data_IF_430474155160
#
_entry.id   IF_430474155160
#
_cell.length_a   1.000
_cell.length_b   1.000
_cell.length_c   1.000
_cell.angle_alpha   90.00
_cell.angle_beta   90.00
_cell.angle_gamma   90.00
#
_symmetry.space_group_name_H-M   'P 1'
#
loop_
_entity.id
_entity.type
_entity.pdbx_description
1 polymer ?
#
# COMPACT_ATOMS: atom_id res chain seq x y z
N UNK A 1 3.18 18.66 16.48
CA UNK A 1 2.44 18.21 17.23
C UNK A 1 3.54 18.29 18.58
N UNK A 2 2.50 18.91 20.08
CA UNK A 2 3.76 19.27 21.09
C UNK A 2 3.90 17.69 21.77
N UNK A 3 5.11 16.99 22.04
CA UNK A 3 4.73 16.02 22.51
C UNK A 3 3.72 15.42 23.07
N UNK A 4 4.01 16.02 24.29
CA UNK A 4 2.68 15.97 25.44
C UNK A 4 1.50 15.39 25.23
N UNK A 5 0.83 15.80 23.55
CA UNK A 5 -0.19 14.88 23.16
C UNK A 5 0.43 13.90 22.45
N UNK A 6 1.08 13.96 21.40
CA UNK A 6 1.22 12.32 20.47
C UNK A 6 2.09 11.27 21.08
N UNK A 7 2.74 11.53 22.93
CA UNK A 7 2.68 10.59 23.30
C UNK A 7 1.54 9.51 23.61
N UNK A 8 0.61 10.23 24.77
CA UNK A 8 -0.13 9.87 24.92
C UNK A 8 -1.27 9.06 23.58
N UNK A 9 -1.77 9.54 23.06
CA UNK A 9 -2.17 9.21 21.67
C UNK A 9 -1.88 7.88 20.99
N UNK A 10 -0.21 8.25 20.72
CA UNK A 10 1.01 6.84 19.97
C UNK A 10 0.62 5.90 21.22
N UNK A 11 0.84 5.86 22.29
CA UNK A 11 0.48 4.43 23.41
C UNK A 11 -1.13 4.08 23.16
N UNK A 12 -2.22 4.82 23.61
CA UNK A 12 -3.60 4.48 23.06
C UNK A 12 -3.91 3.77 22.11
N UNK A 13 -3.00 4.22 20.94
CA UNK A 13 -2.92 3.38 19.19
C UNK A 13 -2.41 1.93 19.54
N UNK A 14 -1.31 2.19 20.48
CA UNK A 14 -0.57 0.69 20.23
C UNK A 14 -1.35 0.06 21.51
N UNK A 15 -1.80 0.61 22.61
CA UNK A 15 -2.63 -0.80 23.30
C UNK A 15 -3.89 -0.93 22.91
N UNK A 16 -4.96 -0.22 21.78
CA UNK A 16 -5.79 -0.45 20.48
C UNK A 16 -5.59 -1.76 19.87
N UNK A 17 -4.30 -1.23 19.32
CA UNK A 17 -4.12 -2.24 18.61
C UNK A 17 -4.05 -3.77 18.84
N UNK A 18 -3.28 -4.00 20.41
CA UNK A 18 -2.86 -4.70 20.97
C UNK A 18 -4.01 -5.46 21.40
N UNK A 19 -5.27 -4.69 22.19
CA UNK A 19 -6.00 -5.34 22.72
C UNK A 19 -7.40 -5.95 21.57
N UNK A 20 -6.71 -5.25 20.28
CA UNK A 20 -7.92 -5.51 18.81
C UNK A 20 -7.49 -6.38 18.27
N UNK A 21 -6.36 -7.36 18.81
CA UNK A 21 -5.18 -8.38 17.56
C UNK A 21 -5.31 -7.58 16.06
N UNK A 22 -5.05 -6.67 16.00
CA UNK A 22 -5.39 -5.59 14.67
C UNK A 22 -3.68 -5.70 13.80
N UNK A 23 -2.81 -5.84 14.77
CA UNK A 23 -1.37 -5.65 14.07
C UNK A 23 -0.76 -6.83 14.33
N UNK A 24 0.38 -7.53 13.60
CA UNK A 24 1.16 -8.12 14.49
C UNK A 24 2.36 -7.94 15.39
N UNK A 25 3.15 -8.66 16.04
CA UNK A 25 4.01 -7.43 17.24
C UNK A 25 5.54 -7.22 15.83
N UNK A 26 5.63 -7.18 15.07
CA UNK A 26 6.24 -6.27 14.12
C UNK A 26 5.29 -5.51 13.55
N UNK A 27 4.09 -5.66 13.20
CA UNK A 27 3.36 -4.21 12.85
C UNK A 27 2.95 -3.45 13.41
N UNK A 28 3.24 -3.71 14.61
CA UNK A 28 2.94 -3.00 16.43
C UNK A 28 3.81 -2.14 16.07
N UNK A 29 5.58 -2.71 16.18
CA UNK A 29 6.98 -1.96 15.70
C UNK A 29 7.27 -1.17 14.83
N UNK A 30 6.32 -1.46 13.13
CA UNK A 30 6.34 -0.30 12.25
C UNK A 30 5.82 0.42 12.38
N UNK A 31 4.40 0.62 13.19
CA UNK A 31 3.50 1.39 13.42
C UNK A 31 3.76 2.21 14.59
N UNK A 32 4.47 1.74 15.38
CA UNK A 32 5.41 2.77 16.25
C UNK A 32 6.36 3.91 15.81
N UNK A 33 7.32 3.44 14.83
CA UNK A 33 7.93 3.95 14.26
C UNK A 33 7.37 4.98 13.35
N UNK A 34 6.19 4.91 12.40
CA UNK A 34 5.59 5.80 11.70
C UNK A 34 4.84 6.75 12.46
N UNK A 35 4.38 6.27 13.63
CA UNK A 35 3.83 7.32 14.60
C UNK A 35 4.95 8.45 15.40
N UNK A 36 5.98 7.23 15.08
CA UNK A 36 7.29 8.59 15.84
C UNK A 36 7.14 9.20 14.68
N UNK A 37 7.79 8.21 13.32
CA UNK A 37 7.47 9.88 12.25
C UNK A 37 6.77 10.82 12.01
N UNK A 38 5.56 10.78 12.33
CA UNK A 38 4.36 11.62 12.14
C UNK A 38 4.23 12.56 13.22
N UNK A 39 4.35 12.10 14.45
CA UNK A 39 4.58 12.74 15.73
C UNK A 39 5.41 14.01 15.92
N UNK A 40 6.89 14.08 15.24
CA UNK A 40 8.04 14.61 15.08
C UNK A 40 7.73 16.19 14.37
N UNK A 41 6.47 15.79 13.50
CA UNK A 41 6.33 17.19 12.70
C UNK A 41 5.38 18.51 13.71
N UNK A 42 5.87 19.39 13.42
CA UNK A 42 5.38 20.72 14.17
C UNK A 42 3.47 20.58 14.30
N UNK A 43 2.80 20.47 12.89
CA UNK A 43 2.11 20.15 12.76
C UNK A 43 0.93 19.52 13.62
N UNK A 44 -0.23 19.03 13.97
CA UNK A 44 -1.31 17.80 14.54
C UNK A 44 -1.56 17.29 13.08
N UNK A 45 -1.42 17.53 11.94
CA UNK A 45 -2.03 17.27 10.74
C UNK A 45 -1.59 15.62 10.61
N UNK A 46 -0.25 15.45 10.08
CA UNK A 46 -0.03 14.17 9.67
C UNK A 46 -0.19 12.72 10.56
N UNK A 47 -0.26 12.92 12.13
CA UNK A 47 -0.31 12.04 13.07
C UNK A 47 -2.01 12.05 13.21
N UNK A 48 -2.92 12.94 12.70
CA UNK A 48 -4.31 13.04 12.72
C UNK A 48 -4.39 12.40 11.50
N UNK A 49 -3.74 12.35 10.19
CA UNK A 49 -4.20 11.53 9.28
C UNK A 49 -4.22 10.08 9.47
N UNK A 50 -2.95 10.04 9.77
CA UNK A 50 -2.57 8.26 10.32
C UNK A 50 -3.74 8.09 11.43
N UNK A 51 -3.71 8.19 12.47
CA UNK A 51 -4.92 7.91 13.50
C UNK A 51 -6.53 7.77 12.43
N UNK A 52 -6.66 8.77 11.97
CA UNK A 52 -7.93 8.93 11.43
C UNK A 52 -7.98 7.74 10.07
N UNK A 53 -6.99 7.25 9.30
CA UNK A 53 -6.55 5.89 8.68
C UNK A 53 -6.39 5.13 9.14
N UNK A 54 -6.02 4.66 10.14
CA UNK A 54 -6.10 3.89 10.87
C UNK A 54 -6.86 3.44 11.58
N UNK A 55 -7.96 4.43 12.34
CA UNK A 55 -9.28 3.96 12.89
C UNK A 55 -10.20 3.80 11.95
N UNK A 56 -10.42 4.18 11.15
CA UNK A 56 -11.29 4.21 9.53
C UNK A 56 -11.24 3.02 9.06
N UNK A 57 -10.06 2.66 8.36
CA UNK A 57 -9.71 1.29 7.79
C UNK A 57 -9.95 0.31 8.83
N UNK A 58 -9.44 0.38 10.22
CA UNK A 58 -9.90 -0.91 11.16
C UNK A 58 -11.62 -1.25 11.21
N UNK A 59 -12.23 0.02 11.01
CA UNK A 59 -13.61 -0.20 11.12
C UNK A 59 -14.10 -1.12 9.98
N UNK A 60 -13.89 -0.46 8.78
CA UNK A 60 -14.24 -1.07 7.42
C UNK A 60 -13.81 -2.44 7.30
N UNK A 61 -12.46 -2.68 7.59
CA UNK A 61 -11.80 -3.96 7.49
C UNK A 61 -13.01 -5.08 8.22
N UNK A 62 -14.01 -4.60 9.89
CA UNK A 62 -14.25 -5.65 10.63
C UNK A 62 -15.94 -5.41 9.74
N UNK A 63 -16.17 -4.65 8.98
CA UNK A 63 -17.51 -4.61 8.29
C UNK A 63 -18.14 -6.16 7.99
N UNK A 64 -19.06 -6.64 8.14
CA UNK A 64 -19.51 -8.04 7.69
C UNK A 64 -18.17 -9.26 7.12
N UNK A 65 -17.04 -8.98 8.31
CA UNK A 65 -16.11 -10.10 8.02
C UNK A 65 -16.15 -11.39 7.87
N UNK A 66 -17.39 -12.19 8.29
CA UNK A 66 -17.73 -13.60 8.35
C UNK A 66 -18.46 -13.60 7.00
N UNK A 67 -19.08 -12.71 6.11
CA UNK A 67 -19.47 -12.28 4.41
C UNK A 67 -18.44 -12.65 3.65
N UNK A 68 -17.22 -11.96 4.17
CA UNK A 68 -16.37 -11.57 3.30
C UNK A 68 -15.15 -12.83 3.51
N UNK A 69 -15.20 -13.43 4.57
CA UNK A 69 -14.64 -14.68 4.26
C UNK A 69 -14.89 -15.98 3.62
N UNK A 70 -16.11 -15.82 3.14
CA UNK A 70 -17.03 -16.94 2.14
C UNK A 70 -16.85 -16.86 0.45
N UNK A 71 -15.79 -15.34 0.56
CA UNK A 71 -15.76 -15.22 -0.90
C UNK A 71 -14.49 -15.67 -1.38
N UNK A 72 -13.17 -15.54 -0.49
CA UNK A 72 -11.75 -16.05 -1.26
C UNK A 72 -11.71 -16.88 -0.45
N UNK A 73 -10.20 -18.17 -0.91
CA UNK A 73 -10.12 -19.13 -0.28
C UNK A 73 -8.18 -18.62 0.22
N UNK A 74 -8.13 -18.91 1.94
CA UNK A 74 -6.48 -18.85 2.07
C UNK A 74 -5.90 -20.05 1.23
N UNK A 75 -4.31 -19.95 0.58
CA UNK A 75 -3.12 -20.93 0.65
C UNK A 75 -3.34 -22.08 0.67
N UNK A 76 -3.59 -21.69 2.35
CA UNK A 76 -3.06 -23.20 3.01
C UNK A 76 -4.51 -23.52 3.74
N UNK A 77 -5.65 -23.43 2.80
CA UNK A 77 -6.56 -24.55 2.90
C UNK A 77 -7.94 -23.98 4.24
N UNK A 78 -8.17 -22.94 4.63
CA UNK A 78 -9.02 -22.30 5.67
C UNK A 78 -9.74 -21.49 4.89
N UNK A 79 -11.28 -21.27 5.34
CA UNK A 79 -11.87 -19.93 5.02
C UNK A 79 -11.54 -18.89 5.33
N UNK A 80 -10.92 -18.04 4.40
CA UNK A 80 -11.02 -16.54 4.05
C UNK A 80 -11.39 -15.44 5.31
N UNK A 81 -10.40 -14.59 5.36
CA UNK A 81 -10.81 -13.67 6.27
C UNK A 81 -9.11 -13.31 6.38
N UNK A 82 -8.91 -11.75 6.91
CA UNK A 82 -7.64 -10.96 6.82
C UNK A 82 -7.16 -11.17 8.04
N UNK A 83 -5.75 -11.85 8.18
CA UNK A 83 -5.37 -11.81 10.09
C UNK A 83 -5.31 -10.14 10.41
N UNK A 84 -4.63 -10.21 11.77
CA UNK A 84 -3.49 -9.12 11.79
C UNK A 84 -2.58 -8.51 10.91
N UNK A 85 -2.79 -7.26 10.83
CA UNK A 85 -1.85 -6.60 9.55
C UNK A 85 -0.37 -6.45 10.12
N UNK A 86 0.59 -6.93 8.89
CA UNK A 86 2.09 -7.25 8.83
C UNK A 86 3.04 -5.84 8.75
N UNK A 87 3.85 -5.65 9.49
CA UNK A 87 4.87 -4.64 9.55
C UNK A 87 5.14 -4.17 7.54
N UNK A 88 4.76 -5.15 7.21
CA UNK A 88 5.18 -4.76 5.19
C UNK A 88 3.58 -4.00 5.12
N UNK A 89 2.73 -4.46 5.40
CA UNK A 89 1.44 -3.59 5.09
C UNK A 89 1.43 -2.17 6.06
N UNK A 90 1.85 -2.34 6.67
CA UNK A 90 1.50 -0.59 7.87
C UNK A 90 2.66 -0.05 7.07
N UNK A 91 3.62 -0.30 6.39
CA UNK A 91 4.95 0.28 5.96
C UNK A 91 4.44 0.83 4.16
N UNK A 92 3.54 -0.38 3.83
CA UNK A 92 3.26 -0.08 2.55
C UNK A 92 2.17 1.63 2.26
N UNK A 93 1.81 1.46 3.30
CA UNK A 93 0.29 2.39 3.34
C UNK A 93 1.17 3.59 4.00
N UNK A 94 1.82 3.73 4.57
CA UNK A 94 2.26 4.80 5.64
C UNK A 94 4.22 5.29 5.44
N UNK A 95 4.72 4.74 4.82
CA UNK A 95 6.11 4.58 4.62
C UNK A 95 6.43 6.09 4.01
N UNK A 96 5.62 6.29 2.72
CA UNK A 96 6.03 7.37 2.41
C UNK A 96 5.41 9.11 2.79
N UNK A 97 4.22 8.28 3.35
CA UNK A 97 3.64 9.68 4.25
C UNK A 97 4.83 9.92 5.36
N UNK A 98 5.32 9.28 5.85
CA UNK A 98 6.02 9.27 7.02
C UNK A 98 7.64 10.34 6.73
N UNK A 99 8.29 9.75 5.35
CA UNK A 99 9.46 10.34 4.74
C UNK A 99 9.17 11.75 4.68
N UNK A 100 7.68 12.35 4.01
CA UNK A 100 7.11 13.12 3.45
C UNK A 100 7.02 14.36 4.73
N UNK A 101 6.67 13.46 6.14
CA UNK A 101 6.26 14.40 7.51
C UNK A 101 7.73 14.62 7.81
N UNK A 102 8.48 14.04 7.42
CA UNK A 102 9.52 14.44 8.24
C UNK A 102 10.71 15.37 7.59
N UNK A 103 10.18 15.14 6.43
CA UNK A 103 11.39 16.49 5.12
C UNK A 103 10.53 17.79 5.48
N UNK A 104 9.12 17.63 5.83
CA UNK A 104 7.82 18.77 5.99
C UNK A 104 8.64 19.83 7.37
N UNK A 105 8.46 18.61 8.27
CA UNK A 105 8.59 18.73 9.56
C UNK A 105 10.40 19.56 9.94
N UNK A 106 11.13 18.92 9.47
CA UNK A 106 12.17 19.66 8.93
C UNK A 106 12.29 21.37 8.51
N UNK A 107 11.99 21.29 7.12
CA UNK A 107 11.49 22.76 6.47
C UNK A 107 10.78 23.63 7.20
N UNK A 108 9.76 23.28 8.17
CA UNK A 108 9.31 23.91 9.19
C UNK A 108 10.34 24.86 10.11
N UNK A 109 11.15 23.81 10.53
CA UNK A 109 12.28 23.76 12.03
C UNK A 109 13.16 25.05 11.33
N UNK A 110 13.81 24.84 9.88
CA UNK A 110 14.40 25.49 9.95
C UNK A 110 13.93 26.98 9.25
N UNK A 111 12.66 27.46 8.98
CA UNK A 111 12.00 28.61 8.85
C UNK A 111 11.87 29.30 10.21
N UNK A 112 11.62 28.15 11.12
CA UNK A 112 11.35 28.95 12.74
C UNK A 112 12.62 29.31 12.94
N UNK A 113 13.28 28.61 12.68
CA UNK A 113 15.06 29.12 13.17
C UNK A 113 15.24 30.28 12.33
N UNK A 114 15.37 31.00 11.05
CA UNK A 114 15.65 31.75 10.24
C UNK A 114 14.78 32.62 10.73
N UNK A 115 13.83 32.68 11.15
CA UNK A 115 12.98 34.06 11.65
C UNK A 115 13.13 34.51 12.88
N UNK A 116 13.50 33.29 13.90
CA UNK A 116 13.95 33.58 15.53
C UNK A 116 15.74 34.31 15.27
N UNK A 117 16.46 33.99 14.15
CA UNK A 117 17.43 34.75 13.73
C UNK A 117 17.83 36.21 13.80
N UNK A 118 17.85 37.31 14.33
CA UNK A 118 17.98 38.83 14.15
C UNK A 118 19.03 38.69 12.37
N UNK A 119 20.09 37.97 12.50
CA UNK A 119 21.05 38.06 11.54
C UNK A 119 20.49 37.66 10.10
N UNK A 120 19.99 36.53 10.37
CA UNK A 120 19.06 36.42 8.78
C UNK A 120 18.41 37.41 8.09
N UNK A 121 19.14 37.83 7.17
CA UNK A 121 17.80 38.48 5.84
C UNK A 121 17.43 38.63 5.46
N UNK A 122 15.81 38.73 5.74
CA UNK A 122 14.60 38.58 4.91
C UNK A 122 14.35 37.21 4.40
N UNK A 123 14.15 36.45 6.07
CA UNK A 123 13.24 35.14 5.88
C UNK A 123 12.17 34.96 4.84
N UNK A 124 11.98 33.73 4.47
CA UNK A 124 11.19 33.45 3.37
C UNK A 124 10.27 32.23 3.97
N UNK A 125 9.34 32.10 3.21
CA UNK A 125 7.98 31.18 3.42
C UNK A 125 7.07 31.59 4.84
N UNK A 126 6.50 30.30 4.93
CA UNK A 126 5.16 30.50 6.22
C UNK A 126 5.37 29.36 7.19
N UNK A 127 4.81 29.63 8.23
CA UNK A 127 4.80 29.10 9.51
C UNK A 127 3.45 28.05 9.40
N UNK A 128 2.33 28.50 8.38
CA UNK A 128 1.53 28.23 8.45
C UNK A 128 0.90 28.07 6.81
N UNK A 129 0.34 26.97 6.81
CA UNK A 129 -0.72 26.27 5.18
C UNK A 129 -0.71 27.33 4.34
N UNK A 130 -0.14 28.47 3.43
CA UNK A 130 -0.70 28.89 2.34
C UNK A 130 -0.96 28.66 1.45
N UNK A 131 -2.17 29.34 0.20
CA UNK A 131 -2.37 29.32 -0.91
C UNK A 131 -1.15 28.87 -1.93
N UNK A 132 -0.88 28.11 -2.35
CA UNK A 132 0.38 27.89 -3.21
C UNK A 132 1.26 27.50 -2.27
N UNK A 133 1.48 26.93 -1.34
CA UNK A 133 2.14 26.33 -0.16
C UNK A 133 2.67 25.30 -0.10
N UNK A 134 2.91 24.48 1.34
CA UNK A 134 4.34 23.43 0.62
C UNK A 134 3.89 22.30 0.14
N UNK A 135 3.91 21.77 -1.03
CA UNK A 135 3.95 20.78 -1.67
C UNK A 135 4.15 19.47 -1.02
N UNK A 136 5.03 19.37 -0.23
CA UNK A 136 4.86 18.08 1.24
C UNK A 136 3.72 17.92 1.72
N UNK A 137 2.93 19.11 1.98
CA UNK A 137 1.40 18.70 2.61
C UNK A 137 0.95 18.24 1.36
N UNK A 138 1.03 18.41 0.06
CA UNK A 138 0.20 18.22 -0.55
C UNK A 138 0.36 16.44 -0.79
N UNK A 139 1.46 16.35 -0.90
CA UNK A 139 1.67 14.40 -0.77
C UNK A 139 1.15 14.12 0.20
N UNK A 140 1.62 14.68 1.48
CA UNK A 140 0.78 13.75 2.84
C UNK A 140 -0.49 13.55 2.79
N UNK A 141 -1.35 14.77 2.57
CA UNK A 141 -2.58 14.34 2.04
C UNK A 141 -2.92 13.86 1.07
N UNK A 142 -2.42 13.43 0.13
CA UNK A 142 -2.32 12.72 -1.17
C UNK A 142 -2.53 10.95 -0.50
N UNK A 143 -1.28 10.53 -0.07
CA UNK A 143 -0.89 9.57 0.20
C UNK A 143 -2.43 9.07 1.30
N UNK A 144 -2.70 9.60 2.31
CA UNK A 144 -3.69 9.29 3.41
C UNK A 144 -4.58 9.19 2.63
N UNK A 145 -5.26 9.88 1.40
CA UNK A 145 -6.40 10.18 0.74
C UNK A 145 -6.43 8.84 -0.21
N UNK A 146 -5.69 8.19 -1.23
CA UNK A 146 -5.51 7.27 -2.00
C UNK A 146 -5.48 5.72 -1.19
N UNK A 147 -4.56 5.94 -0.36
CA UNK A 147 -5.14 4.31 0.58
C UNK A 147 -5.80 4.11 1.68
N UNK A 148 -6.34 4.88 1.70
CA UNK A 148 -7.92 5.25 2.34
C UNK A 148 -8.91 4.64 1.77
N UNK A 149 -9.18 5.86 0.47
CA UNK A 149 -9.86 5.27 -0.84
C UNK A 149 -9.69 4.09 -1.19
N UNK A 150 -8.48 3.33 -1.07
CA UNK A 150 -8.15 1.87 -2.05
C UNK A 150 -8.60 0.95 -0.73
N UNK A 151 -8.13 0.92 0.47
CA UNK A 151 -8.58 0.52 1.75
C UNK A 151 -10.23 0.14 1.44
N UNK A 152 -10.85 1.27 1.52
CA UNK A 152 -12.75 1.36 1.85
C UNK A 152 -12.89 0.92 0.29
N UNK A 153 -12.03 0.51 -0.86
CA UNK A 153 -12.59 0.29 -1.92
C UNK A 153 -12.70 -1.35 -2.18
N UNK A 154 -11.55 -1.78 -1.82
CA UNK A 154 -11.65 -3.26 -1.37
C UNK A 154 -12.25 -4.01 -0.08
N UNK A 155 -12.37 -2.99 0.47
CA UNK A 155 -12.98 -3.79 1.73
C UNK A 155 -14.27 -4.16 2.03
N UNK A 156 -14.93 -2.90 1.23
CA UNK A 156 -16.34 -2.83 0.77
C UNK A 156 -16.91 -3.19 -0.47
N UNK A 157 -15.86 -3.16 -1.65
CA UNK A 157 -16.49 -3.51 -2.91
C UNK A 157 -16.76 -5.15 -2.84
N UNK A 158 -15.97 -5.97 -2.60
CA UNK A 158 -15.82 -7.20 -2.11
C UNK A 158 -17.48 -7.88 -2.10
N UNK A 159 -18.21 -7.28 -1.49
CA UNK A 159 -19.80 -6.94 -0.83
C UNK A 159 -20.66 -6.95 -1.79
N UNK A 160 -20.29 -6.18 -2.97
CA UNK A 160 -21.11 -5.57 -4.25
C UNK A 160 -21.92 -7.06 -4.29
N UNK A 161 -23.34 -6.67 -4.82
CA UNK A 161 -24.04 -7.49 -5.45
C UNK A 161 -23.61 -8.06 -6.62
N UNK A 162 -23.19 -6.68 -7.42
CA UNK A 162 -22.56 -7.10 -9.09
C UNK A 162 -21.52 -7.98 -9.00
N UNK A 163 -20.93 -9.00 -10.03
CA UNK A 163 -19.92 -9.20 -10.35
C UNK A 163 -18.73 -8.14 -10.55
N UNK A 164 -17.75 -7.87 -9.92
CA UNK A 164 -16.58 -7.66 -10.54
C UNK A 164 -15.98 -7.23 -11.65
N UNK A 165 -15.68 -6.56 -12.50
CA UNK A 165 -14.78 -6.09 -13.91
C UNK A 165 -13.62 -5.93 -13.66
N UNK A 166 -13.03 -6.69 -14.46
CA UNK A 166 -11.36 -6.63 -14.77
C UNK A 166 -10.95 -4.75 -15.02
N UNK A 167 -10.41 -4.20 -14.86
CA UNK A 167 -10.41 -3.14 -15.49
C UNK A 167 -9.09 -2.68 -16.08
N UNK A 168 -8.35 -2.90 -16.46
CA UNK A 168 -7.27 -3.31 -17.50
C UNK A 168 -7.51 -4.70 -19.02
N UNK A 169 -8.94 -5.00 -18.39
CA UNK A 169 -9.28 -5.59 -19.80
C UNK A 169 -9.82 -4.54 -21.00
N UNK A 170 -10.01 -4.43 -22.38
CA UNK A 170 -10.65 -3.54 -22.81
C UNK A 170 -12.42 -3.88 -22.98
N UNK A 171 -12.90 -5.21 -22.39
CA UNK A 171 -14.74 -5.05 -22.40
C UNK A 171 -14.94 -5.32 -21.28
N UNK A 172 -13.93 -4.94 -19.70
CA UNK A 172 -14.23 -4.58 -18.49
C UNK A 172 -14.91 -5.73 -18.64
N UNK A 173 -14.45 -7.01 -18.72
CA UNK A 173 -15.53 -8.67 -18.62
C UNK A 173 -15.22 -9.13 -17.63
N UNK A 174 -16.03 -9.82 -17.05
CA UNK A 174 -16.24 -10.10 -14.86
C UNK A 174 -15.58 -11.06 -14.76
N UNK A 175 -15.01 -11.00 -13.86
CA UNK A 175 -14.17 -11.45 -12.88
C UNK A 175 -14.65 -11.97 -11.81
N UNK A 176 -13.89 -13.20 -11.02
CA UNK A 176 -14.60 -13.79 -9.77
C UNK A 176 -14.28 -12.45 -8.57
N UNK A 177 -14.92 -12.86 -7.52
CA UNK A 177 -14.43 -11.85 -6.60
C UNK A 177 -12.82 -12.06 -5.62
N UNK A 178 -12.61 -11.42 -5.02
CA UNK A 178 -11.09 -11.24 -4.96
C UNK A 178 -9.96 -10.43 -5.51
N UNK A 179 -10.45 -10.58 -7.33
CA UNK A 179 -9.90 -10.45 -8.36
C UNK A 179 -8.72 -9.32 -8.21
N UNK A 180 -7.33 -9.21 -8.47
CA UNK A 180 -6.81 -8.13 -8.38
C UNK A 180 -7.38 -7.25 -9.75
N UNK A 181 -7.50 -6.25 -9.41
CA UNK A 181 -8.05 -5.28 -10.72
C UNK A 181 -9.42 -5.38 -10.78
N UNK A 182 -10.07 -6.03 -10.10
CA UNK A 182 -11.91 -6.21 -9.73
C UNK A 182 -12.22 -5.16 -9.22
N UNK A 183 -12.58 -4.28 -10.32
CA UNK A 183 -13.20 -3.14 -9.61
C UNK A 183 -15.10 -3.36 -9.81
N UNK A 184 -15.92 -2.78 -8.82
CA UNK A 184 -17.03 -2.72 -8.25
C UNK A 184 -17.53 -1.25 -8.20
N UNK A 185 -19.36 -0.74 -8.74
CA UNK A 185 -19.24 0.38 -8.59
C UNK A 185 -19.14 0.74 -6.94
N UNK A 186 -19.77 -0.20 -6.14
CA UNK A 186 -19.40 -0.21 -4.54
C UNK A 186 -18.49 0.09 -4.07
N UNK A 187 -17.35 -0.59 -4.74
CA UNK A 187 -15.86 -0.22 -4.29
C UNK A 187 -15.50 0.79 -4.61
N UNK A 188 -15.67 1.81 -5.83
CA UNK A 188 -15.75 2.92 -6.55
C UNK A 188 -16.13 4.38 -5.63
N UNK A 189 -17.53 4.03 -4.94
CA UNK A 189 -18.29 4.56 -4.02
C UNK A 189 -17.66 4.66 -2.98
N UNK A 190 -17.09 3.43 -2.45
CA UNK A 190 -16.67 3.38 -0.98
C UNK A 190 -15.27 3.85 -0.85
N UNK A 191 -14.52 4.16 -1.97
CA UNK A 191 -12.93 4.51 -1.99
C UNK A 191 -13.37 6.51 -2.41
N UNK A 192 -14.23 6.89 -3.19
CA UNK A 192 -14.58 8.01 -2.44
C UNK A 192 -14.79 8.29 -0.99
N UNK A 193 -15.42 7.66 -0.70
CA UNK A 193 -16.03 8.01 0.88
C UNK A 193 -15.04 8.20 2.11
N UNK A 194 -13.80 7.07 1.52
CA UNK A 194 -12.78 6.88 2.24
C UNK A 194 -11.57 8.58 2.43
N UNK A 195 -11.53 8.66 0.60
CA UNK A 195 -11.09 9.96 0.29
C UNK A 195 -11.99 11.00 1.02
N UNK A 196 -13.00 11.21 0.64
CA UNK A 196 -13.37 12.22 1.62
C UNK A 196 -13.20 12.53 2.82
N UNK A 197 -13.54 11.34 3.97
CA UNK A 197 -13.08 11.19 5.40
C UNK A 197 -12.09 11.93 5.87
N UNK A 198 -10.54 11.56 4.78
CA UNK A 198 -9.65 11.77 5.07
C UNK A 198 -9.18 13.63 4.61
N UNK A 199 -9.77 13.85 3.44
CA UNK A 199 -9.70 15.10 3.11
C UNK A 199 -10.42 16.03 3.90
N UNK A 200 -11.56 15.93 4.75
CA UNK A 200 -12.37 16.31 5.65
C UNK A 200 -11.58 16.15 6.74
N UNK A 201 -11.20 15.33 7.62
CA UNK A 201 -9.76 15.65 8.44
C UNK A 201 -8.76 16.33 8.23
N UNK A 202 -8.32 16.40 6.88
CA UNK A 202 -7.19 17.38 6.76
C UNK A 202 -7.58 18.69 6.82
N UNK A 203 -8.83 19.14 6.21
CA UNK A 203 -9.33 20.15 6.52
C UNK A 203 -9.73 21.30 8.02
N UNK A 204 -9.84 19.92 8.75
CA UNK A 204 -9.98 19.85 10.15
C UNK A 204 -8.55 20.38 10.96
N UNK A 205 -7.71 19.70 10.51
CA UNK A 205 -6.19 19.46 11.51
C UNK A 205 -5.35 21.01 10.55
N UNK A 206 -5.15 21.20 9.43
CA UNK A 206 -4.67 21.86 8.39
C UNK A 206 -4.28 23.19 9.20
N UNK A 207 -2.65 23.53 9.52
CA UNK A 207 -3.10 24.71 10.27
C UNK A 207 -3.36 25.98 8.86
N UNK A 208 -4.49 26.13 8.25
CA UNK A 208 -4.39 27.17 7.11
C UNK A 208 -3.89 28.47 7.57
N UNK A 209 -3.50 29.59 6.82
CA UNK A 209 -3.10 30.94 7.16
C UNK A 209 -4.40 31.72 7.44
N UNK A 210 -4.41 32.62 8.19
CA UNK A 210 -5.28 33.30 8.60
C UNK A 210 -4.78 34.88 8.55
N UNK A 211 -6.16 36.00 7.86
CA UNK A 211 -5.77 37.49 8.16
C UNK A 211 -4.67 37.63 9.08
N UNK A 212 -5.28 37.32 10.53
CA UNK A 212 -4.13 37.63 11.73
C UNK A 212 -2.65 36.75 11.57
N UNK A 213 -2.90 36.01 11.29
CA UNK A 213 -1.54 35.48 10.49
C UNK A 213 -0.75 36.02 9.81
N UNK A 214 -1.30 36.53 8.53
CA UNK A 214 -0.42 37.16 7.28
C UNK A 214 -0.19 38.53 7.91
N UNK A 215 -0.52 39.33 9.07
CA UNK A 215 0.51 40.80 9.28
C UNK A 215 1.56 40.10 10.25
N UNK A 216 2.09 38.94 10.33
CA UNK A 216 3.07 38.11 11.29
C UNK A 216 4.36 38.15 9.87
N UNK A 217 5.84 38.17 10.13
CA UNK A 217 6.67 38.32 9.44
C UNK A 217 6.54 36.52 8.93
N UNK A 218 6.11 35.40 9.91
CA UNK A 218 6.10 34.21 9.49
C UNK A 218 4.60 33.87 8.35
N UNK A 219 3.87 34.65 8.55
CA UNK A 219 2.81 34.53 7.80
C UNK A 219 2.38 34.07 6.13
N UNK A 220 1.40 33.71 6.00
CA UNK A 220 1.15 33.43 4.36
C UNK A 220 -0.02 34.12 3.83
N UNK A 221 -0.75 33.76 2.76
CA UNK A 221 -1.75 34.48 1.60
C UNK A 221 -3.06 33.71 2.40
N UNK A 222 -4.01 33.96 2.96
CA UNK A 222 -4.83 33.53 3.73
C UNK A 222 -5.85 32.94 2.77
N UNK A 223 -6.44 31.65 2.93
CA UNK A 223 -7.15 31.04 1.82
C UNK A 223 -8.73 31.34 1.64
N UNK A 224 -9.14 32.11 0.21
CA UNK A 224 -10.12 32.18 0.34
C UNK A 224 -11.65 31.42 0.04
N UNK A 225 -12.74 31.16 0.43
CA UNK A 225 -13.51 29.70 0.71
C UNK A 225 -13.46 29.57 -0.86
N UNK A 226 -13.28 29.97 -2.02
CA UNK A 226 -13.48 29.39 -3.32
C UNK A 226 -11.71 28.22 -3.78
N UNK A 227 -10.68 28.62 -2.68
CA UNK A 227 -9.50 28.36 -2.63
C UNK A 227 -9.69 26.84 -1.74
N UNK A 228 -10.57 27.06 -0.76
CA UNK A 228 -10.13 25.79 -0.08
C UNK A 228 -11.21 24.51 -0.77
N UNK A 229 -12.28 25.42 -1.09
CA UNK A 229 -13.31 24.40 -2.44
C UNK A 229 -12.61 23.75 -3.19
N UNK A 230 -11.90 24.22 -3.79
CA UNK A 230 -10.61 24.02 -5.42
C UNK A 230 -10.31 22.61 -4.12
N UNK A 231 -9.19 23.19 -3.76
CA UNK A 231 -8.21 22.24 -2.77
C UNK A 231 -8.97 20.74 -2.32
N UNK A 232 -9.90 20.70 -1.35
CA UNK A 232 -11.06 19.97 -1.32
C UNK A 232 -11.26 18.93 -2.51
N UNK A 233 -12.53 19.71 -3.84
CA UNK A 233 -12.71 18.99 -4.86
C UNK A 233 -11.33 18.53 -5.44
N UNK A 234 -10.45 18.71 -5.27
CA UNK A 234 -9.31 18.49 -6.46
C UNK A 234 -8.59 17.32 -5.12
N UNK A 235 -8.06 17.31 -3.81
CA UNK A 235 -7.88 16.37 -2.97
C UNK A 235 -8.56 14.70 -2.93
N UNK A 236 -9.91 15.04 -2.95
CA UNK A 236 -11.41 14.01 -2.95
C UNK A 236 -10.94 13.28 -4.49
N UNK A 237 -10.99 14.00 -5.73
CA UNK A 237 -10.71 13.50 -6.72
C UNK A 237 -9.46 12.45 -6.88
N UNK A 238 -8.50 13.43 -6.31
CA UNK A 238 -7.09 12.79 -6.55
C UNK A 238 -7.03 11.47 -5.66
N UNK A 239 -7.25 11.70 -4.42
CA UNK A 239 -7.49 10.22 -3.33
C UNK A 239 -8.28 9.14 -3.83
N UNK A 240 -9.69 9.28 -4.69
CA UNK A 240 -10.53 8.57 -4.97
C UNK A 240 -9.71 8.20 -6.54
N UNK A 241 -8.77 8.44 -7.48
CA UNK A 241 -8.25 8.04 -8.26
C UNK A 241 -6.92 7.14 -7.81
N UNK A 242 -6.87 7.12 -6.53
CA UNK A 242 -5.93 6.13 -5.78
C UNK A 242 -6.01 4.52 -5.90
N UNK A 243 -7.59 4.31 -5.56
CA UNK A 243 -8.09 2.84 -6.12
C UNK A 243 -8.43 2.67 -7.24
N UNK A 244 -8.34 3.52 -8.48
CA UNK A 244 -8.23 3.00 -9.59
C UNK A 244 -7.04 2.84 -10.14
N UNK A 245 -6.18 3.14 -9.47
CA UNK A 245 -4.80 3.31 -9.80
C UNK A 245 -4.38 1.99 -9.33
N UNK A 246 -4.60 1.47 -8.11
CA UNK A 246 -4.48 0.56 -7.33
C UNK A 246 -5.13 -0.59 -8.16
N UNK A 247 -6.30 -0.81 -8.61
CA UNK A 247 -6.65 -1.66 -9.37
C UNK A 247 -6.23 -1.86 -10.82
N UNK A 248 -5.79 -1.23 -11.04
CA UNK A 248 -5.05 -0.95 -12.44
C UNK A 248 -3.73 -1.60 -12.67
N UNK A 249 -2.46 -1.04 -11.44
CA UNK A 249 -1.26 -1.68 -11.17
C UNK A 249 -1.57 -3.53 -11.07
N UNK A 250 -2.62 -3.51 -9.80
CA UNK A 250 -3.31 -4.95 -9.25
C UNK A 250 -3.37 -5.99 -10.65
N UNK A 251 -4.29 -5.32 -11.32
CA UNK A 251 -5.18 -5.84 -12.46
C UNK A 251 -3.83 -6.50 -13.47
N UNK A 252 -2.94 -5.63 -13.56
CA UNK A 252 -1.20 -5.83 -14.37
C UNK A 252 -0.33 -6.49 -13.93
N UNK A 253 0.11 -6.41 -12.75
CA UNK A 253 1.40 -6.83 -12.36
C UNK A 253 1.43 -7.84 -11.21
N UNK A 254 0.08 -7.82 -10.85
CA UNK A 254 -0.27 -9.14 -10.01
C UNK A 254 -1.18 -10.18 -10.17
N UNK A 255 -0.60 -11.31 -9.85
CA UNK A 255 -1.07 -12.63 -10.56
C UNK A 255 -2.18 -12.94 -9.44
N UNK A 256 -3.75 -13.19 -9.88
CA UNK A 256 -4.95 -13.76 -9.51
C UNK A 256 -4.99 -14.89 -9.49
N UNK A 257 -4.68 -16.04 -8.30
CA UNK A 257 -5.15 -17.46 -8.90
C UNK A 257 -6.52 -17.98 -8.22
N UNK A 258 -7.15 -18.35 -8.93
CA UNK A 258 -8.90 -18.82 -9.04
C UNK A 258 -8.69 -20.53 -8.92
N UNK A 259 -9.14 -21.26 -7.73
CA UNK A 259 -9.52 -22.58 -7.30
C UNK A 259 -10.31 -22.98 -8.50
N UNK A 260 -9.87 -24.37 -9.10
CA UNK A 260 -10.74 -24.34 -10.36
C UNK A 260 -11.80 -25.22 -10.53
N UNK A 261 -11.80 -25.53 -8.92
CA UNK A 261 -13.65 -26.32 -8.09
C UNK A 261 -14.00 -25.60 -7.64
N UNK A 262 -14.06 -24.31 -6.61
CA UNK A 262 -14.75 -23.45 -5.96
C UNK A 262 -14.88 -21.78 -6.98
N UNK A 263 -14.19 -22.17 -8.21
CA UNK A 263 -14.22 -21.18 -8.88
C UNK A 263 -13.55 -19.60 -8.04
N UNK A 264 -13.30 -19.86 -6.62
CA UNK A 264 -13.08 -18.81 -6.14
C UNK A 264 -11.58 -18.15 -6.58
N UNK A 265 -11.21 -17.03 -5.62
CA UNK A 265 -10.04 -16.86 -5.85
C UNK A 265 -9.09 -16.70 -4.53
N UNK A 266 -8.10 -17.54 -4.64
CA UNK A 266 -6.70 -17.94 -3.40
C UNK A 266 -6.02 -16.61 -3.39
N UNK A 267 -5.98 -16.12 -1.79
CA UNK A 267 -5.48 -15.21 -1.50
C UNK A 267 -3.74 -15.69 -0.91
N UNK A 268 -2.95 -15.05 -0.72
CA UNK A 268 -1.39 -15.26 -0.40
C UNK A 268 -1.52 -14.80 1.39
N UNK A 269 -0.97 -15.47 2.27
CA UNK A 269 -1.24 -15.21 3.82
C UNK A 269 -0.37 -13.46 3.88
N UNK A 270 -0.79 -12.40 4.35
CA UNK A 270 -0.16 -11.52 4.66
C UNK A 270 -0.26 -10.60 3.20
N UNK A 271 -0.68 -11.10 2.11
CA UNK A 271 -0.93 -10.09 0.89
C UNK A 271 0.54 -10.75 -0.09
N UNK A 272 1.10 -11.81 0.37
CA UNK A 272 2.09 -12.47 -0.44
C UNK A 272 1.64 -13.14 -1.86
N UNK A 273 2.23 -13.72 -2.56
CA UNK A 273 2.13 -14.55 -3.81
C UNK A 273 2.07 -15.52 -3.44
N UNK A 274 0.81 -16.30 -4.37
CA UNK A 274 0.45 -17.85 -4.40
C UNK A 274 0.79 -18.62 -5.17
N UNK A 275 1.41 -19.80 -4.85
CA UNK A 275 2.15 -20.54 -5.21
C UNK A 275 1.23 -21.41 -6.14
N UNK A 276 1.57 -21.64 -7.53
CA UNK A 276 0.80 -22.51 -8.27
C UNK A 276 1.92 -23.06 -9.29
N UNK A 277 1.66 -24.74 -9.03
CA UNK A 277 2.58 -26.26 -9.77
C UNK A 277 2.38 -25.28 -11.11
N UNK A 278 4.06 -25.43 -11.14
CA UNK A 278 4.95 -25.15 -12.39
C UNK A 278 4.07 -25.36 -13.91
N UNK A 279 3.47 -25.20 -14.63
CA UNK A 279 3.14 -25.80 -16.24
C UNK A 279 4.20 -26.92 -16.63
N UNK A 280 3.79 -28.02 -17.40
CA UNK A 280 4.90 -28.80 -17.96
C UNK A 280 5.55 -28.10 -18.76
N UNK A 281 5.18 -26.97 -19.50
CA UNK A 281 5.96 -26.11 -20.51
C UNK A 281 7.16 -25.03 -19.70
N UNK A 282 7.04 -24.60 -18.76
CA UNK A 282 7.53 -23.84 -17.61
C UNK A 282 8.83 -24.24 -17.32
N UNK A 283 8.50 -26.11 -16.37
CA UNK A 283 9.32 -27.00 -16.02
C UNK A 283 10.42 -27.38 -16.75
N UNK A 284 9.97 -27.75 -18.60
CA UNK A 284 10.60 -28.17 -19.92
C UNK A 284 11.54 -26.79 -19.94
N UNK A 285 11.17 -25.49 -19.75
CA UNK A 285 12.13 -24.42 -19.83
C UNK A 285 13.07 -25.01 -18.80
N UNK A 286 12.98 -24.22 -17.65
CA UNK A 286 13.77 -24.62 -16.32
C UNK A 286 14.55 -25.77 -16.62
N UNK A 287 14.38 -27.11 -16.59
CA UNK A 287 14.79 -27.92 -16.65
C UNK A 287 16.26 -28.41 -18.27
N UNK A 288 15.69 -27.24 -19.47
CA UNK A 288 16.74 -27.37 -20.43
C UNK A 288 17.79 -26.26 -20.05
N UNK A 289 17.35 -25.19 -19.12
CA UNK A 289 18.44 -24.21 -18.67
C UNK A 289 19.31 -24.83 -17.83
N UNK A 290 18.88 -25.60 -16.43
CA UNK A 290 19.22 -26.33 -15.80
C UNK A 290 20.60 -27.66 -16.55
N UNK A 291 20.03 -28.21 -18.01
CA UNK A 291 20.80 -29.01 -18.20
C UNK A 291 21.99 -28.57 -19.02
N UNK A 292 21.76 -27.58 -19.86
CA UNK A 292 22.30 -26.21 -20.37
C UNK A 292 23.55 -26.12 -19.29
N UNK A 293 23.18 -25.83 -18.09
CA UNK A 293 24.57 -25.13 -17.30
C UNK A 293 25.20 -26.22 -16.68
N UNK A 294 24.50 -27.74 -16.48
CA UNK A 294 25.23 -28.88 -16.44
C UNK A 294 26.19 -29.80 -16.83
N UNK A 295 25.86 -29.40 -18.57
CA UNK A 295 26.41 -29.78 -19.72
C UNK A 295 27.52 -28.40 -19.65
N UNK A 296 27.56 -27.60 -19.67
CA UNK A 296 28.88 -26.60 -18.95
C UNK A 296 29.87 -26.55 -18.35
N UNK A 297 29.10 -27.18 -16.83
CA UNK A 297 30.24 -27.70 -15.48
C UNK A 297 30.74 -28.79 -16.11
N UNK A 298 29.87 -30.20 -17.05
CA UNK A 298 30.66 -30.96 -16.78
C UNK A 298 31.87 -31.23 -18.37
N UNK A 299 31.72 -30.41 -18.81
CA UNK A 299 32.65 -29.90 -19.81
C UNK A 299 34.22 -29.64 -19.40
N UNK A 300 34.16 -29.26 -18.41
CA UNK A 300 35.46 -28.33 -17.74
C UNK A 300 36.05 -29.35 -16.57
N UNK A 301 35.44 -30.66 -15.94
CA UNK A 301 35.83 -31.40 -15.49
C UNK A 301 36.22 -33.01 -15.55
N UNK A 302 36.98 -33.11 -17.20
CA UNK A 302 36.99 -34.30 -17.53
C UNK A 302 38.87 -34.16 -17.06
N UNK A 303 39.01 -35.10 -16.21
CA UNK A 303 40.46 -35.14 -15.94
C UNK A 303 40.50 -36.22 -14.74
N UNK A 304 40.05 -37.41 -13.91
CA UNK A 304 40.44 -38.59 -12.90
C UNK A 304 39.33 -39.67 -12.92
N UNK A 305 40.14 -40.60 -13.16
CA UNK A 305 40.16 -42.25 -12.89
C UNK A 305 38.51 -42.54 -11.58
N UNK A 306 37.78 -43.36 -12.42
CA UNK A 306 37.07 -44.61 -11.41
C UNK A 306 38.17 -45.00 -10.13
N UNK A 307 36.92 -45.36 -9.04
CA UNK A 307 36.76 -46.72 -8.88
C UNK A 307 34.98 -47.18 -8.07
N UNK A 308 34.61 -48.52 -8.15
CA UNK A 308 33.52 -48.51 -7.69
C UNK A 308 33.55 -49.09 -6.78
N UNK A 309 32.84 -49.09 -5.55
CA UNK A 309 32.19 -49.97 -4.39
C UNK A 309 31.08 -49.73 -3.43
N UNK A 310 30.10 -50.69 -3.61
CA UNK A 310 28.86 -51.18 -2.87
C UNK A 310 28.47 -50.80 -1.56
N UNK A 311 27.34 -50.79 -1.32
CA UNK A 311 27.13 -51.07 -0.29
C UNK A 311 26.40 -50.32 0.68
N UNK A 312 24.83 -50.39 1.04
CA UNK A 312 24.15 -50.70 2.91
C UNK A 312 23.69 -49.04 3.08
N UNK A 313 22.49 -49.11 2.78
CA UNK A 313 21.50 -49.19 3.48
C UNK A 313 21.24 -48.20 4.94
N UNK A 314 20.53 -47.06 5.07
CA UNK A 314 19.75 -46.85 5.61
C UNK A 314 18.37 -45.34 5.77
N UNK A 315 17.55 -45.49 5.78
CA UNK A 315 16.60 -44.62 5.97
C UNK A 315 16.33 -43.10 4.66
N UNK A 316 15.35 -43.43 3.86
CA UNK A 316 13.91 -42.76 3.68
C UNK A 316 14.08 -41.10 2.94
N UNK A 317 15.30 -41.30 2.44
CA UNK A 317 15.93 -39.92 1.61
C UNK A 317 14.80 -39.28 0.79
N UNK A 318 14.38 -37.88 0.52
CA UNK A 318 13.49 -37.46 -0.28
C UNK A 318 14.19 -37.74 -1.36
N UNK A 319 13.45 -38.36 -2.77
CA UNK A 319 13.90 -38.58 -3.97
C UNK A 319 13.60 -37.66 -5.13
N UNK A 320 13.83 -36.44 -5.24
CA UNK A 320 13.61 -35.66 -6.94
C UNK A 320 12.97 -36.55 -8.19
N UNK A 321 13.25 -38.28 -8.00
CA UNK A 321 13.36 -38.40 -9.50
C UNK A 321 11.76 -39.42 -9.19
N UNK A 322 10.89 -39.44 -8.27
CA UNK A 322 9.92 -40.13 -8.87
C UNK A 322 8.62 -39.43 -9.73
N UNK A 323 8.63 -39.78 -10.44
CA UNK A 323 7.75 -40.10 -11.92
C UNK A 323 6.32 -40.16 -12.07
N UNK A 324 5.88 -41.01 -11.13
CA UNK A 324 4.60 -41.60 -10.03
C UNK A 324 3.69 -40.92 -9.12
N UNK A 325 3.93 -39.66 -9.00
CA UNK A 325 2.89 -38.72 -8.38
C UNK A 325 1.57 -38.65 -9.38
N UNK A 326 0.70 -39.79 -8.74
CA UNK A 326 -0.87 -39.80 -8.88
C UNK A 326 -1.01 -38.56 -8.31
N UNK A 327 -2.02 -37.59 -8.70
CA UNK A 327 -3.01 -36.74 -8.13
C UNK A 327 -3.51 -37.47 -6.85
N UNK A 328 -3.83 -36.57 -5.89
CA UNK A 328 -4.59 -37.30 -4.83
C UNK A 328 -6.13 -37.45 -4.91
N UNK A 329 -6.61 -37.59 -5.84
CA UNK A 329 -8.11 -36.82 -6.57
C UNK A 329 -8.62 -37.52 -8.07
N UNK A 330 -8.17 -38.35 -8.46
CA UNK A 330 -8.30 -38.77 -9.89
C UNK A 330 -8.15 -38.32 -10.99
N UNK A 331 -8.46 -36.85 -10.59
CA UNK A 331 -8.42 -35.89 -11.75
C UNK A 331 -7.03 -35.38 -12.18
N UNK A 332 -6.41 -35.32 -13.07
CA UNK A 332 -4.92 -35.00 -13.36
C UNK A 332 -5.19 -33.44 -13.73
N UNK A 333 -6.08 -32.64 -13.13
CA UNK A 333 -6.18 -31.06 -13.42
C UNK A 333 -6.01 -30.52 -12.71
N UNK A 334 -5.11 -29.15 -13.10
CA UNK A 334 -4.52 -28.66 -12.02
C UNK A 334 -5.19 -27.68 -10.98
N UNK A 335 -5.34 -28.17 -9.89
CA UNK A 335 -6.26 -27.30 -8.30
C UNK A 335 -6.54 -25.92 -8.84
N UNK A 336 -5.46 -25.00 -9.51
CA UNK A 336 -5.09 -23.61 -9.24
C UNK A 336 -4.93 -23.06 -10.75
N UNK A 337 -5.70 -22.83 -11.25
CA UNK A 337 -5.41 -21.48 -12.47
C UNK A 337 -5.34 -20.36 -12.43
N UNK A 338 -4.12 -19.43 -12.74
CA UNK A 338 -4.22 -17.65 -13.49
C UNK A 338 -5.73 -17.57 -13.70
N UNK A 339 -6.13 -16.18 -13.58
CA UNK A 339 -7.17 -15.47 -14.01
C UNK A 339 -7.03 -14.23 -14.03
N UNK A 340 -5.61 -13.66 -14.01
CA UNK A 340 -4.88 -12.47 -14.79
C UNK A 340 -4.16 -11.75 -13.97
N UNK A 341 -3.00 -11.39 -14.82
CA UNK A 341 -2.02 -9.98 -14.37
C UNK A 341 -0.13 -11.03 -14.49
N UNK A 342 0.39 -10.44 -14.61
CA UNK A 342 1.81 -10.70 -14.44
C UNK A 342 2.39 -10.74 -13.07
N UNK A 343 2.95 -12.04 -12.90
CA UNK A 343 3.20 -12.37 -11.26
C UNK A 343 4.84 -11.54 -10.84
N UNK A 344 4.75 -10.15 -10.98
CA UNK A 344 5.80 -9.27 -10.99
C UNK A 344 6.08 -8.85 -9.20
N UNK A 345 4.90 -8.61 -9.11
CA UNK A 345 4.42 -7.52 -7.46
C UNK A 345 3.36 -8.14 -6.81
N UNK A 346 3.54 -8.20 -5.27
CA UNK A 346 2.86 -8.44 -4.78
C UNK A 346 1.64 -7.98 -3.78
N UNK A 347 0.75 -7.75 -3.37
CA UNK A 347 0.09 -6.76 -2.70
C UNK A 347 0.60 -5.38 -1.84
N UNK A 348 1.42 -5.79 -1.05
CA UNK A 348 1.71 -4.68 -0.46
C UNK A 348 2.99 -3.53 -1.38
N UNK A 349 3.58 -4.10 -2.20
CA UNK A 349 4.11 -3.48 -3.16
C UNK A 349 3.95 -2.45 -4.00
N UNK A 350 2.21 -3.16 -4.34
CA UNK A 350 1.63 -2.17 -5.32
C UNK A 350 0.77 -1.11 -4.39
N UNK A 351 0.28 -1.70 -3.25
CA UNK A 351 -0.16 -0.85 -2.37
C UNK A 351 0.81 0.42 -1.90
N UNK A 352 2.26 0.44 -2.20
CA UNK A 352 3.15 0.78 -1.65
C UNK A 352 3.23 1.66 -3.23
N UNK A 353 3.68 1.53 -4.15
CA UNK A 353 3.41 2.14 -5.19
C UNK A 353 2.66 2.89 -5.66
N UNK A 354 1.42 2.52 -5.58
CA UNK A 354 0.64 3.29 -5.87
C UNK A 354 0.63 4.83 -4.76
N UNK A 355 0.88 4.70 -3.88
CA UNK A 355 0.76 5.04 -2.57
C UNK A 355 2.01 6.26 -2.92
N UNK A 356 2.93 5.54 -3.00
CA UNK A 356 4.41 6.91 -3.97
C UNK A 356 3.62 7.46 -4.83
N UNK A 357 2.95 6.90 -6.05
CA UNK A 357 2.60 8.03 -6.93
C UNK A 357 1.46 8.88 -6.87
N UNK A 358 0.67 8.37 -5.92
CA UNK A 358 -0.59 9.02 -6.01
C UNK A 358 -0.03 10.69 -5.22
N UNK A 359 1.33 10.26 -3.93
CA UNK A 359 1.83 11.33 -3.19
C UNK A 359 2.80 12.29 -4.17
N UNK A 360 3.72 11.50 -5.21
CA UNK A 360 4.18 12.39 -5.87
C UNK A 360 3.58 13.30 -6.96
N UNK A 361 2.74 12.31 -7.59
CA UNK A 361 1.87 13.30 -8.77
C UNK A 361 0.95 14.42 -8.47
N UNK A 362 0.64 14.28 -6.99
CA UNK A 362 -0.24 14.88 -6.42
C UNK A 362 0.51 16.54 -6.13
N UNK A 363 1.85 16.76 -5.62
CA UNK A 363 2.96 17.25 -5.61
C UNK A 363 3.58 17.83 -6.65
N UNK A 364 3.45 17.08 -7.93
CA UNK A 364 3.74 17.67 -9.05
C UNK A 364 2.43 17.98 -9.77
N UNK A 365 1.21 18.04 -9.86
CA UNK A 365 -0.34 18.38 -9.77
C UNK A 365 0.05 19.62 -9.33
N UNK A 366 0.31 19.85 -8.36
CA UNK A 366 0.17 21.48 -7.75
C UNK A 366 1.57 21.89 -7.78
N UNK A 367 2.34 21.31 -7.95
CA UNK A 367 3.59 22.41 -8.58
C UNK A 367 3.62 22.99 -9.94
N UNK A 368 2.88 22.72 -10.64
CA UNK A 368 2.53 22.67 -11.82
C UNK A 368 1.12 23.96 -11.93
N UNK A 369 0.28 23.52 -10.72
CA UNK A 369 -1.30 24.31 -11.02
C UNK A 369 -0.68 25.84 -10.25
N UNK A 370 0.21 25.69 -9.12
CA UNK A 370 0.78 26.78 -8.28
C UNK A 370 2.11 27.95 -8.81
N UNK A 371 2.49 26.82 -9.66
CA UNK A 371 3.89 27.61 -10.29
C UNK A 371 4.89 27.77 -8.74
N UNK A 372 4.84 26.72 -8.03
CA UNK A 372 5.50 26.42 -6.99
C UNK A 372 6.95 25.11 -7.55
N UNK A 373 8.70 25.66 -7.82
CA UNK A 373 9.33 24.77 -8.40
C UNK A 373 9.28 23.38 -7.37
N UNK A 374 9.47 22.31 -7.89
CA UNK A 374 9.49 21.01 -7.33
C UNK A 374 10.61 21.17 -6.12
N UNK A 375 11.65 21.68 -6.96
CA UNK A 375 13.03 21.84 -5.70
C UNK A 375 12.74 22.57 -4.84
N UNK A 376 11.37 23.02 -4.24
CA UNK A 376 11.27 23.80 -3.21
C UNK A 376 10.96 22.71 -2.18
N UNK A 377 10.81 21.46 -2.31
CA UNK A 377 10.34 20.10 -1.28
C UNK A 377 11.86 20.02 -1.10
N UNK A 378 12.77 20.61 -1.27
CA UNK A 378 14.58 20.05 -0.80
C UNK A 378 14.53 21.15 0.15
N UNK A 379 13.72 21.91 0.15
CA UNK A 379 14.04 23.12 1.41
C UNK A 379 15.42 24.37 0.91
N UNK A 380 15.52 23.96 -0.13
CA UNK A 380 16.44 24.84 -0.89
C UNK A 380 15.99 26.45 -1.35
#
# INVERSE_FOLDING_TARGET
MRLLYALPATCALIYRAKSRNSLTPAGIFAATLTAAAHAYHPWNLPFALLCVFFLAGTRVTHIKEGIKANYTLRSKGTSGGEGPRTHVQVLANSLMASVLSVLHANQLRKREAAFADPNTPDPTGSLCFSWGGDLLVVGIIANYAAVAADTFSSELGILSSGQPRLITSPTLRKVPRGTNGGVTLLGLGAGLLGSIIIVTASMIFLPSCSEESSQTPAGGTPWTMLERRKFMGFMVIWGALGSVLDSFLGGLFQRSVKDVRSGKIVEGEGGNRVLVAESATDAAAHSNVKTEAIQSEAKEKLGGSAIVDDDDAHAGVYHHKDKHRKSSFGDQRPSRAVENGWDLLDNNDVNFLMAVTMSVGGMAVASWYWDVPIQSVMGV
#
